data_IF_186430977669
#
_entry.id   IF_186430977669
#
_cell.length_a   1.000
_cell.length_b   1.000
_cell.length_c   1.000
_cell.angle_alpha   90.00
_cell.angle_beta   90.00
_cell.angle_gamma   90.00
#
_symmetry.space_group_name_H-M   'P 1'
#
loop_
_entity.id
_entity.type
_entity.pdbx_description
1 polymer ?
#
# COMPACT_ATOMS: atom_id res chain seq x y z
N UNK A 1 -53.32 -7.63 11.61
CA UNK A 1 -52.56 -6.92 10.23
C UNK A 1 -50.97 -6.99 10.97
N UNK A 2 -50.31 -7.97 10.67
CA UNK A 2 -48.77 -8.14 10.61
C UNK A 2 -48.00 -7.97 9.61
N UNK A 3 -47.10 -6.67 9.27
CA UNK A 3 -46.43 -6.77 7.95
C UNK A 3 -44.87 -7.70 8.65
N UNK A 4 -44.92 -8.66 8.31
CA UNK A 4 -43.34 -9.47 8.68
C UNK A 4 -42.38 -9.18 7.25
N UNK A 5 -43.02 -9.20 5.82
CA UNK A 5 -42.07 -8.45 4.84
C UNK A 5 -41.45 -7.06 4.99
N UNK A 6 -41.94 -6.40 6.09
CA UNK A 6 -41.39 -4.98 5.63
C UNK A 6 -40.17 -4.95 6.77
N UNK A 7 -40.37 -5.64 7.78
CA UNK A 7 -39.45 -5.99 9.08
C UNK A 7 -37.87 -6.58 8.19
N UNK A 8 -38.05 -7.62 7.50
CA UNK A 8 -37.28 -8.06 6.87
C UNK A 8 -36.60 -7.46 5.43
N UNK A 9 -37.35 -6.67 4.71
CA UNK A 9 -36.54 -5.46 3.97
C UNK A 9 -35.79 -4.42 4.91
N UNK A 10 -36.30 -4.25 5.50
CA UNK A 10 -35.49 -2.96 6.93
C UNK A 10 -34.47 -3.50 7.43
N UNK A 11 -33.92 -4.49 7.64
CA UNK A 11 -32.81 -5.20 7.93
C UNK A 11 -32.09 -5.48 7.12
N UNK A 12 -32.43 -5.92 5.58
CA UNK A 12 -31.63 -6.31 4.45
C UNK A 12 -31.15 -4.53 3.89
N UNK A 13 -32.12 -3.91 3.79
CA UNK A 13 -31.32 -2.70 3.70
C UNK A 13 -30.14 -1.93 5.13
N UNK A 14 -30.96 -2.32 6.22
CA UNK A 14 -29.78 -1.64 7.24
C UNK A 14 -28.43 -2.34 6.76
N UNK A 15 -28.18 -4.00 6.79
CA UNK A 15 -26.99 -4.79 6.36
C UNK A 15 -26.40 -4.09 4.95
N UNK A 16 -27.18 -3.69 4.10
CA UNK A 16 -26.73 -3.09 3.09
C UNK A 16 -25.75 -1.73 3.09
N UNK A 17 -26.43 -0.86 4.07
CA UNK A 17 -26.43 0.40 4.09
C UNK A 17 -24.88 0.34 5.64
N UNK A 18 -25.05 -0.72 6.17
CA UNK A 18 -23.48 -0.79 7.14
C UNK A 18 -22.40 -1.79 5.62
N UNK A 19 -22.96 -2.04 4.92
CA UNK A 19 -21.94 -2.90 3.93
C UNK A 19 -21.51 -1.29 2.96
N UNK A 20 -22.03 -0.05 2.67
CA UNK A 20 -21.72 1.03 2.09
C UNK A 20 -20.72 2.22 2.84
N UNK A 21 -20.55 1.29 4.15
CA UNK A 21 -19.49 2.22 4.61
C UNK A 21 -18.06 1.67 4.22
N UNK A 22 -17.52 2.85 2.89
CA UNK A 22 -16.04 2.82 2.76
C UNK A 22 -15.49 2.43 3.95
N UNK A 23 -14.36 1.45 4.04
CA UNK A 23 -13.14 1.33 5.33
C UNK A 23 -13.01 2.55 5.10
N UNK A 24 -13.13 3.41 6.17
CA UNK A 24 -12.32 4.70 6.29
C UNK A 24 -10.86 4.35 5.96
N UNK A 25 -10.39 4.86 4.85
CA UNK A 25 -9.09 4.58 4.85
C UNK A 25 -8.00 5.55 5.64
N UNK A 26 -7.99 4.30 6.30
CA UNK A 26 -6.60 5.02 7.83
C UNK A 26 -5.30 5.84 7.13
N UNK A 27 -5.06 7.24 7.33
CA UNK A 27 -3.63 7.64 7.80
C UNK A 27 -2.63 6.75 7.46
N UNK A 28 -1.74 6.24 6.80
CA UNK A 28 -0.60 5.86 6.38
C UNK A 28 0.63 6.12 7.51
N UNK A 29 0.82 7.41 7.82
CA UNK A 29 1.08 7.97 9.04
C UNK A 29 0.82 9.28 9.56
N UNK A 30 0.80 9.72 10.80
CA UNK A 30 0.09 11.24 11.31
C UNK A 30 0.75 11.41 12.53
N UNK A 31 1.23 12.63 12.80
CA UNK A 31 1.39 13.81 13.85
C UNK A 31 0.50 14.73 14.24
N UNK A 32 -0.09 14.59 15.87
CA UNK A 32 -0.57 16.00 16.22
C UNK A 32 -0.03 16.43 16.95
N UNK A 33 0.20 17.77 16.92
CA UNK A 33 1.12 18.95 18.09
C UNK A 33 0.23 18.63 19.16
N UNK A 34 0.93 18.58 20.49
CA UNK A 34 0.83 19.05 21.79
C UNK A 34 0.80 20.62 21.89
N UNK A 35 1.41 21.60 20.97
CA UNK A 35 1.53 22.49 21.47
C UNK A 35 0.50 23.62 20.62
N UNK A 36 -0.67 23.81 21.49
CA UNK A 36 -1.81 24.39 20.87
C UNK A 36 -2.86 24.04 20.26
N UNK A 37 -4.29 24.56 20.83
CA UNK A 37 -5.48 23.34 20.22
C UNK A 37 -6.10 25.00 19.89
N UNK A 38 -7.29 24.66 18.83
CA UNK A 38 -8.62 25.43 19.12
C UNK A 38 -9.64 25.33 19.10
N UNK A 39 -10.27 25.65 19.31
CA UNK A 39 -12.11 25.33 19.85
C UNK A 39 -12.23 25.79 18.17
N UNK A 40 -13.93 24.69 18.09
CA UNK A 40 -14.61 24.08 16.98
C UNK A 40 -14.96 24.87 16.35
N UNK A 41 -15.73 26.24 17.48
CA UNK A 41 -16.46 27.49 16.55
C UNK A 41 -15.53 29.07 16.37
N UNK A 42 -13.88 28.57 16.86
CA UNK A 42 -13.09 29.55 16.20
C UNK A 42 -13.26 30.59 14.81
N UNK A 43 -12.94 31.47 14.82
CA UNK A 43 -12.19 32.23 13.58
C UNK A 43 -11.11 31.09 12.80
N UNK A 44 -9.71 30.92 13.92
CA UNK A 44 -9.03 29.98 13.56
C UNK A 44 -9.65 28.22 12.56
N UNK A 45 -10.38 27.87 13.54
CA UNK A 45 -11.44 26.83 12.46
C UNK A 45 -11.77 26.82 11.17
N UNK A 46 -12.18 28.15 11.08
CA UNK A 46 -13.20 28.53 9.97
C UNK A 46 -12.35 28.83 8.64
N UNK A 47 -10.95 29.54 9.45
CA UNK A 47 -9.93 29.35 8.43
C UNK A 47 -9.35 28.33 7.87
N UNK A 48 -9.25 27.62 8.87
CA UNK A 48 -8.67 25.97 8.77
C UNK A 48 -9.33 25.05 7.36
N UNK A 49 -10.82 25.15 7.91
CA UNK A 49 -11.40 24.69 6.71
C UNK A 49 -11.37 25.05 5.32
N UNK A 50 -11.50 26.24 5.42
CA UNK A 50 -11.29 27.36 3.81
C UNK A 50 -10.27 26.97 3.82
N UNK A 51 -8.98 27.10 4.37
CA UNK A 51 -7.82 26.82 3.86
C UNK A 51 -7.21 25.16 3.00
N UNK A 52 -8.16 23.89 3.57
CA UNK A 52 -7.93 23.14 3.60
C UNK A 52 -8.97 22.90 2.57
N UNK A 53 -10.17 23.44 2.33
CA UNK A 53 -11.01 23.04 0.94
C UNK A 53 -10.65 23.42 -0.12
N UNK A 54 -9.31 24.49 -0.12
CA UNK A 54 -8.68 24.79 -1.20
C UNK A 54 -8.08 24.46 -2.07
N UNK A 55 -7.79 23.29 -1.16
CA UNK A 55 -6.65 22.31 -1.90
C UNK A 55 -6.99 21.63 -2.87
N UNK A 56 -8.60 21.37 -2.89
CA UNK A 56 -9.20 20.64 -4.13
C UNK A 56 -8.92 21.55 -5.89
N UNK A 57 -8.76 23.18 -5.56
CA UNK A 57 -8.07 23.89 -6.09
C UNK A 57 -6.89 23.34 -7.06
N UNK A 58 -5.84 22.89 -6.68
CA UNK A 58 -4.48 22.65 -6.76
C UNK A 58 -4.34 22.03 -8.17
N UNK A 59 -3.63 22.73 -9.44
CA UNK A 59 -3.34 22.36 -10.35
C UNK A 59 -1.81 21.58 -10.47
N UNK A 60 -0.80 21.60 -9.35
CA UNK A 60 0.02 21.08 -9.11
C UNK A 60 0.49 20.08 -8.21
N UNK A 61 1.40 19.46 -8.25
CA UNK A 61 1.86 18.79 -7.20
C UNK A 61 2.14 19.20 -5.71
N UNK A 62 2.20 20.31 -5.75
CA UNK A 62 2.74 21.07 -4.91
C UNK A 62 1.38 22.13 -4.18
N UNK A 63 1.01 22.25 -2.99
CA UNK A 63 -0.03 23.43 -2.33
C UNK A 63 0.98 24.01 -1.35
N UNK A 64 0.64 25.23 -1.66
CA UNK A 64 0.99 25.86 -0.20
C UNK A 64 -0.38 27.15 -0.01
N UNK A 65 -0.20 27.49 0.66
CA UNK A 65 -1.06 29.31 1.17
C UNK A 65 -1.73 29.09 2.91
N UNK A 66 -1.77 30.39 3.11
CA UNK A 66 -2.22 31.12 4.47
C UNK A 66 -3.46 31.67 4.29
N UNK A 67 -4.27 31.51 5.31
CA UNK A 67 -5.52 32.43 5.66
C UNK A 67 -5.56 32.91 6.85
N UNK A 68 -5.85 34.31 7.55
CA UNK A 68 -6.31 34.99 8.65
C UNK A 68 -5.27 35.78 9.17
N UNK A 69 -5.66 36.21 10.29
CA UNK A 69 -4.34 37.28 10.93
C UNK A 69 -3.91 36.59 12.20
N UNK A 70 -2.42 37.39 12.61
CA UNK A 70 -2.39 36.75 14.30
C UNK A 70 -2.77 35.52 14.91
N UNK A 71 -3.88 35.30 15.97
CA UNK A 71 -3.63 34.17 16.46
C UNK A 71 -4.71 32.97 15.27
N UNK A 72 -5.73 33.87 14.40
CA UNK A 72 -6.31 33.33 13.63
C UNK A 72 -5.95 32.36 12.43
N UNK A 73 -4.37 33.03 12.26
CA UNK A 73 -3.53 32.90 11.03
C UNK A 73 -3.23 31.51 10.91
N UNK A 74 -3.45 30.80 10.13
CA UNK A 74 -3.59 29.29 9.66
C UNK A 74 -2.33 29.21 8.12
N UNK A 75 -1.35 28.51 8.08
CA UNK A 75 -1.02 27.86 7.06
C UNK A 75 -0.98 26.38 6.95
N UNK A 76 -1.10 26.27 5.59
CA UNK A 76 -0.43 24.81 5.07
C UNK A 76 0.46 24.77 3.48
N UNK A 77 0.64 23.26 4.11
CA UNK A 77 1.91 22.79 2.86
C UNK A 77 1.39 21.45 2.67
N UNK A 78 1.16 21.40 1.30
CA UNK A 78 0.77 19.99 1.31
C UNK A 78 1.92 19.18 -0.47
N UNK A 79 1.80 18.01 -0.24
CA UNK A 79 2.82 17.79 -1.29
C UNK A 79 2.40 16.16 -1.85
N UNK A 80 2.65 16.16 -3.02
CA UNK A 80 2.38 14.77 -3.10
C UNK A 80 4.06 14.19 -4.29
N UNK A 81 4.16 13.02 -4.24
CA UNK A 81 4.97 12.18 -5.05
C UNK A 81 5.29 12.60 -6.39
N UNK A 82 6.38 13.03 -6.98
CA UNK A 82 6.76 13.41 -8.10
C UNK A 82 6.16 12.65 -9.47
N UNK A 83 5.56 11.12 -9.07
CA UNK A 83 5.39 10.25 -10.23
C UNK A 83 3.93 10.40 -9.89
N UNK A 84 3.34 11.44 -9.04
CA UNK A 84 1.60 10.95 -9.17
C UNK A 84 0.92 12.18 -10.44
N UNK A 85 -0.21 12.12 -11.13
CA UNK A 85 -0.47 13.03 -11.52
C UNK A 85 -1.72 13.90 -10.41
N UNK A 86 -1.85 15.21 -11.04
CA UNK A 86 -2.53 16.26 -10.79
C UNK A 86 -3.60 15.76 -10.23
N UNK A 87 -4.58 15.01 -10.68
CA UNK A 87 -5.69 14.23 -10.24
C UNK A 87 -5.50 13.47 -9.57
N UNK A 88 -4.54 12.76 -9.25
CA UNK A 88 -4.48 11.29 -7.98
C UNK A 88 -4.16 12.09 -6.69
N UNK A 89 -3.48 13.63 -7.04
CA UNK A 89 -2.42 14.10 -6.07
C UNK A 89 -3.93 14.80 -5.80
N UNK A 90 -4.78 15.73 -6.52
CA UNK A 90 -5.93 16.21 -5.50
C UNK A 90 -6.77 15.76 -4.89
N UNK A 91 -6.75 13.74 -5.61
CA UNK A 91 -7.58 12.92 -4.56
C UNK A 91 -7.17 12.91 -3.27
N UNK A 92 -5.64 12.54 -3.54
CA UNK A 92 -4.86 12.05 -1.88
C UNK A 92 -4.93 12.92 -1.19
N UNK A 93 -5.02 14.43 -1.36
CA UNK A 93 -5.10 15.53 -0.28
C UNK A 93 -5.93 15.78 0.11
N UNK A 94 -7.02 15.74 -0.73
CA UNK A 94 -8.66 15.83 0.02
C UNK A 94 -8.95 14.86 0.75
N UNK A 95 -8.28 14.00 0.50
CA UNK A 95 -8.72 12.22 1.50
C UNK A 95 -7.59 12.13 2.55
N UNK A 96 -6.52 13.19 2.66
CA UNK A 96 -5.83 13.28 3.90
C UNK A 96 -6.30 14.70 4.43
N UNK A 97 -6.66 15.54 3.55
CA UNK A 97 -7.57 16.73 4.58
C UNK A 97 -8.77 16.42 5.58
N UNK A 98 -9.54 15.88 5.06
CA UNK A 98 -10.68 14.84 5.76
C UNK A 98 -10.08 13.77 6.89
N UNK A 99 -9.09 13.13 6.43
CA UNK A 99 -8.36 11.96 7.52
C UNK A 99 -8.06 12.64 8.87
N UNK A 100 -6.94 13.35 8.49
CA UNK A 100 -5.70 14.46 9.47
C UNK A 100 -7.00 15.00 10.29
N UNK A 101 -8.19 15.84 9.93
CA UNK A 101 -8.86 16.46 11.20
C UNK A 101 -9.52 15.91 11.75
N UNK A 102 -9.68 14.59 11.42
CA UNK A 102 -10.72 13.57 12.32
C UNK A 102 -9.66 12.93 12.94
N UNK A 103 -8.36 12.82 12.62
CA UNK A 103 -7.25 12.16 13.72
C UNK A 103 -6.62 13.52 14.59
N UNK A 104 -6.72 14.38 14.05
CA UNK A 104 -6.24 15.78 14.86
C UNK A 104 -7.47 16.77 15.23
N UNK A 105 -8.28 16.62 15.68
CA UNK A 105 -9.98 17.45 16.07
C UNK A 105 -9.14 18.82 16.27
N UNK A 106 -8.73 19.65 16.84
CA UNK A 106 -8.55 20.82 17.80
C UNK A 106 -7.03 21.15 17.54
N UNK A 107 -6.35 20.29 17.40
CA UNK A 107 -4.84 20.87 17.28
C UNK A 107 -4.28 21.63 16.30
N UNK A 108 -3.33 22.56 16.36
CA UNK A 108 -3.50 23.90 15.75
C UNK A 108 -2.06 23.68 14.54
N UNK A 109 -1.44 22.57 15.12
CA UNK A 109 -0.34 21.82 14.28
C UNK A 109 -0.62 20.45 13.95
N UNK A 110 -0.35 20.25 12.97
CA UNK A 110 -0.84 18.50 12.33
C UNK A 110 0.12 18.56 10.81
N UNK A 111 0.79 16.83 11.00
CA UNK A 111 1.47 16.26 9.86
C UNK A 111 0.62 15.10 9.61
N UNK A 112 0.35 14.58 8.31
CA UNK A 112 0.00 12.84 7.84
C UNK A 112 -0.35 13.26 6.37
N UNK A 113 -0.39 12.04 6.39
CA UNK A 113 -0.57 11.42 4.88
C UNK A 113 -0.41 9.84 4.92
N UNK A 114 -0.35 9.72 3.61
CA UNK A 114 -0.73 8.61 2.39
C UNK A 114 1.22 8.50 2.24
N UNK A 115 1.53 6.90 1.30
CA UNK A 115 2.39 7.29 1.21
C UNK A 115 2.78 7.71 -0.62
N UNK A 116 1.83 8.35 -1.34
CA UNK A 116 1.57 9.19 -2.25
C UNK A 116 1.46 10.65 -2.32
N UNK A 117 0.73 10.95 -1.25
CA UNK A 117 1.09 12.58 -0.33
C UNK A 117 1.37 13.34 0.77
N UNK A 118 1.03 13.75 1.28
CA UNK A 118 1.51 14.32 2.29
C UNK A 118 0.85 15.67 2.89
N UNK A 119 0.57 16.07 3.92
CA UNK A 119 0.18 17.44 4.24
C UNK A 119 0.35 17.95 5.63
N UNK A 120 0.70 19.16 5.89
CA UNK A 120 0.72 19.52 7.23
C UNK A 120 -0.24 21.40 7.36
N UNK A 121 -0.34 21.63 8.28
CA UNK A 121 -1.03 23.03 8.96
C UNK A 121 -0.74 23.33 10.39
N UNK A 122 -0.04 24.79 10.15
CA UNK A 122 -0.04 24.94 11.46
C UNK A 122 0.04 26.44 11.97
N UNK A 123 -0.38 27.02 12.96
CA UNK A 123 -0.47 28.15 13.28
C UNK A 123 0.62 29.01 13.08
N UNK A 124 1.88 28.77 12.95
CA UNK A 124 3.15 28.96 12.71
C UNK A 124 3.55 29.44 11.05
N UNK A 125 4.61 30.02 11.06
CA UNK A 125 4.17 29.81 9.34
C UNK A 125 5.63 29.12 9.48
N UNK A 126 5.26 28.29 8.44
CA UNK A 126 5.55 26.90 7.59
C UNK A 126 5.87 27.07 6.13
N UNK A 127 5.96 27.93 5.63
CA UNK A 127 6.63 28.31 4.43
C UNK A 127 7.77 28.68 3.77
N UNK A 128 8.21 28.64 3.07
CA UNK A 128 9.60 28.91 2.29
C UNK A 128 11.03 28.70 3.38
N UNK A 129 10.58 28.22 4.09
CA UNK A 129 12.10 27.58 4.78
C UNK A 129 12.05 26.16 5.35
N UNK A 130 13.25 25.75 5.75
CA UNK A 130 13.44 24.29 5.79
C UNK A 130 13.04 23.94 7.24
N UNK A 131 11.95 22.82 7.93
CA UNK A 131 11.97 22.39 8.98
C UNK A 131 12.69 21.32 9.32
N UNK A 132 13.11 21.22 10.27
CA UNK A 132 13.99 20.40 10.66
C UNK A 132 13.35 19.03 11.49
N UNK A 133 13.64 18.04 10.88
CA UNK A 133 12.99 16.44 12.24
C UNK A 133 12.49 16.00 10.90
N UNK A 134 12.13 14.35 11.67
CA UNK A 134 11.98 13.66 10.96
C UNK A 134 10.75 12.50 11.53
N UNK A 135 9.41 12.84 10.39
CA UNK A 135 8.26 12.62 10.83
C UNK A 135 7.60 11.07 10.75
N UNK A 136 7.99 10.66 9.85
CA UNK A 136 7.79 9.40 9.68
C UNK A 136 9.08 8.46 9.29
N UNK A 137 9.52 6.99 9.71
CA UNK A 137 10.32 6.13 9.55
C UNK A 137 9.60 4.94 9.25
N UNK A 138 10.32 3.96 7.91
CA UNK A 138 9.91 2.42 8.12
C UNK A 138 11.23 2.18 7.52
N UNK A 139 11.93 0.52 8.31
CA UNK A 139 12.70 0.07 7.91
C UNK A 139 12.25 -1.38 7.30
N UNK A 140 12.73 -1.95 6.46
CA UNK A 140 12.76 -3.15 5.88
C UNK A 140 13.15 -3.99 6.98
N UNK A 141 11.86 -5.32 7.40
CA UNK A 141 12.46 -6.05 8.30
C UNK A 141 13.55 -6.91 7.99
N UNK A 142 14.30 -7.21 7.20
CA UNK A 142 15.34 -7.71 6.27
C UNK A 142 16.44 -7.17 6.18
N UNK A 143 17.54 -7.75 6.79
CA UNK A 143 18.75 -7.19 6.31
C UNK A 143 19.68 -7.68 5.46
N UNK A 144 20.45 -7.58 4.27
CA UNK A 144 21.61 -7.08 3.39
C UNK A 144 21.93 -8.54 3.87
N UNK A 145 22.59 -9.43 3.37
CA UNK A 145 23.48 -10.65 3.19
C UNK A 145 24.69 -10.10 3.46
N UNK A 146 25.13 -8.97 2.63
CA UNK A 146 26.09 -8.23 2.46
C UNK A 146 26.11 -7.24 2.93
N UNK A 147 26.37 -6.77 4.48
CA UNK A 147 25.98 -5.24 4.54
C UNK A 147 26.76 -4.14 4.02
N UNK A 148 28.32 -4.37 4.31
CA UNK A 148 28.95 -3.62 3.58
C UNK A 148 28.98 -3.12 2.23
N UNK A 149 29.07 -4.28 1.20
CA UNK A 149 28.97 -4.36 -0.04
C UNK A 149 26.90 -3.35 -0.40
N UNK A 150 26.07 -3.71 0.34
CA UNK A 150 24.82 -3.04 -0.06
C UNK A 150 24.99 -1.57 0.37
N UNK A 151 25.35 -1.49 1.56
CA UNK A 151 25.55 0.22 1.89
C UNK A 151 26.94 0.94 1.24
N UNK A 152 27.36 0.27 0.56
CA UNK A 152 28.73 1.21 -0.26
C UNK A 152 27.62 1.30 -1.34
N UNK A 153 27.10 0.31 -2.06
CA UNK A 153 26.04 0.95 -3.31
C UNK A 153 24.95 1.72 -3.11
N UNK A 154 24.30 1.77 -1.52
CA UNK A 154 22.74 2.16 -1.61
C UNK A 154 24.03 3.94 -1.49
N UNK A 155 24.95 4.04 -0.80
CA UNK A 155 25.52 5.38 -0.45
C UNK A 155 25.82 5.77 -1.83
N UNK A 156 26.48 5.40 -2.47
CA UNK A 156 26.90 5.94 -3.99
C UNK A 156 25.63 6.15 -5.20
N UNK A 157 24.54 5.68 -4.71
CA UNK A 157 23.00 5.99 -5.19
C UNK A 157 22.09 7.14 -4.50
N UNK A 158 22.46 7.19 -3.16
CA UNK A 158 21.93 8.57 -2.55
C UNK A 158 22.86 9.60 -2.99
N UNK A 159 24.40 9.39 -2.89
CA UNK A 159 24.56 10.97 -3.29
C UNK A 159 24.64 11.25 -4.47
N UNK A 160 24.68 10.36 -5.58
CA UNK A 160 24.16 10.51 -7.42
C UNK A 160 22.83 11.46 -7.36
N UNK A 161 21.86 10.69 -6.75
CA UNK A 161 20.55 11.73 -6.33
C UNK A 161 20.48 13.20 -5.59
N UNK A 162 21.45 13.32 -4.77
CA UNK A 162 21.37 14.51 -4.53
C UNK A 162 21.28 15.89 -4.94
N UNK A 163 22.34 15.87 -5.73
CA UNK A 163 22.16 17.36 -6.67
C UNK A 163 21.04 17.44 -7.45
N UNK A 164 20.72 16.24 -8.07
CA UNK A 164 19.53 16.47 -9.03
C UNK A 164 18.32 16.93 -7.82
N UNK A 165 18.09 16.11 -6.84
CA UNK A 165 17.24 16.36 -5.87
C UNK A 165 17.12 17.78 -5.67
N UNK A 166 18.25 18.24 -5.33
CA UNK A 166 18.61 20.36 -4.99
C UNK A 166 18.24 21.00 -5.92
N UNK A 167 18.16 20.76 -7.56
CA UNK A 167 18.17 21.43 -8.52
C UNK A 167 16.63 21.88 -8.14
N UNK A 168 16.16 23.28 -9.28
CA UNK A 168 14.93 23.32 -9.58
C UNK A 168 13.20 22.79 -9.70
N UNK A 169 13.85 20.96 -9.78
CA UNK A 169 12.52 20.33 -10.16
C UNK A 169 12.53 19.91 -8.63
N UNK A 170 13.56 19.64 -7.74
CA UNK A 170 13.14 19.53 -6.31
C UNK A 170 12.84 17.62 -5.70
N UNK A 171 13.18 16.82 -7.23
CA UNK A 171 13.51 15.45 -6.73
C UNK A 171 14.37 14.70 -7.84
N UNK A 172 14.68 13.43 -7.17
CA UNK A 172 15.18 12.47 -8.32
C UNK A 172 14.88 11.62 -7.81
N UNK A 173 15.06 10.39 -8.99
CA UNK A 173 15.11 8.97 -8.45
C UNK A 173 16.41 8.34 -9.68
N UNK A 174 16.41 7.04 -9.36
CA UNK A 174 17.32 6.20 -10.09
C UNK A 174 17.53 5.07 -9.55
N UNK A 175 18.67 4.25 -10.70
CA UNK A 175 18.51 2.54 -9.92
C UNK A 175 20.10 2.86 -9.70
N UNK A 176 20.88 1.89 -8.87
CA UNK A 176 22.25 1.14 -9.02
C UNK A 176 22.41 -0.61 -8.71
N UNK A 177 23.70 -1.02 -9.27
CA UNK A 177 23.73 -2.35 -9.34
C UNK A 177 24.07 -2.62 -7.31
N UNK A 178 23.46 -3.79 -7.03
CA UNK A 178 24.15 -4.55 -5.81
C UNK A 178 24.70 -5.11 -5.88
N UNK A 179 23.80 -6.37 -6.82
CA UNK A 179 24.57 -7.47 -7.09
C UNK A 179 24.43 -7.97 -8.83
N UNK A 180 25.05 -8.59 -8.91
CA UNK A 180 25.01 -9.11 -10.67
C UNK A 180 23.70 -9.37 -11.40
N UNK A 181 22.58 -9.53 -10.41
CA UNK A 181 21.23 -9.93 -10.61
C UNK A 181 20.14 -9.12 -9.52
N UNK A 182 20.50 -8.04 -8.73
CA UNK A 182 19.55 -6.98 -7.96
C UNK A 182 20.38 -5.38 -7.89
N UNK A 183 19.39 -4.44 -8.09
CA UNK A 183 19.48 -3.50 -8.22
C UNK A 183 18.53 -2.76 -6.68
N UNK A 184 19.32 -1.30 -6.48
CA UNK A 184 18.68 -0.77 -5.81
C UNK A 184 17.66 0.41 -6.22
N UNK A 185 17.25 0.62 -6.31
CA UNK A 185 15.55 2.02 -6.59
C UNK A 185 15.71 2.90 -5.69
N UNK A 186 16.23 3.90 -5.83
CA UNK A 186 15.96 5.40 -4.29
C UNK A 186 15.36 6.18 -5.55
N UNK A 187 15.06 7.07 -4.50
CA UNK A 187 14.39 8.71 -5.00
C UNK A 187 14.38 9.44 -3.65
N UNK A 188 14.64 10.42 -3.91
CA UNK A 188 14.94 11.93 -3.20
C UNK A 188 13.52 13.17 -3.66
N UNK A 189 13.12 13.67 -2.60
CA UNK A 189 12.43 14.57 -2.89
C UNK A 189 12.26 15.83 -1.96
N UNK A 190 11.97 16.70 -2.41
CA UNK A 190 12.09 17.81 -1.35
C UNK A 190 10.70 18.41 -1.51
N UNK A 191 10.52 19.64 -0.42
CA UNK A 191 9.34 21.09 -1.03
C UNK A 191 9.87 21.79 -1.68
N UNK A 192 8.74 21.96 -2.87
CA UNK A 192 9.57 23.19 -4.17
C UNK A 192 9.85 24.37 -3.06
N UNK A 193 9.38 24.47 -1.78
CA UNK A 193 9.60 26.54 -1.44
C UNK A 193 10.61 26.68 -0.50
N UNK A 194 11.38 25.35 -0.69
CA UNK A 194 13.00 25.80 0.26
C UNK A 194 14.13 25.68 -1.04
N UNK A 195 15.28 26.50 -0.52
CA UNK A 195 16.30 26.87 -1.08
C UNK A 195 17.55 25.25 -1.63
N UNK A 196 18.25 25.57 -2.72
CA UNK A 196 19.26 24.31 -3.04
C UNK A 196 19.40 23.73 -1.47
N UNK A 197 20.30 24.93 -0.86
CA UNK A 197 21.33 24.41 0.33
C UNK A 197 20.12 23.97 1.17
N UNK A 198 19.14 24.15 1.55
CA UNK A 198 17.90 23.60 2.81
C UNK A 198 17.79 22.34 2.51
N UNK A 199 17.23 22.19 0.76
CA UNK A 199 17.22 20.64 0.44
C UNK A 199 18.35 19.88 0.75
N UNK A 200 19.54 20.06 0.48
CA UNK A 200 20.56 19.69 0.94
C UNK A 200 21.02 18.91 1.74
N UNK A 201 20.33 19.79 3.06
CA UNK A 201 20.64 19.83 4.13
C UNK A 201 19.42 18.35 4.96
N UNK A 202 18.52 18.72 4.54
CA UNK A 202 16.89 18.23 4.83
C UNK A 202 17.37 16.84 4.52
N UNK A 203 17.85 16.06 3.37
CA UNK A 203 18.15 14.68 2.50
C UNK A 203 19.66 14.36 3.21
N UNK A 204 20.28 15.27 3.90
CA UNK A 204 21.66 14.64 4.99
C UNK A 204 21.07 14.55 5.97
N UNK A 205 19.92 15.01 6.94
CA UNK A 205 18.89 14.40 7.95
C UNK A 205 18.38 13.06 7.53
N UNK A 206 17.92 12.78 6.64
CA UNK A 206 17.57 11.43 6.49
C UNK A 206 17.88 10.43 6.30
N UNK A 207 19.26 10.73 5.34
CA UNK A 207 20.19 10.09 5.40
C UNK A 207 21.10 9.68 6.49
N UNK A 208 21.35 10.22 6.99
CA UNK A 208 22.09 10.45 9.39
C UNK A 208 20.51 9.17 9.91
N UNK A 209 19.49 9.68 9.41
CA UNK A 209 18.20 8.81 10.19
C UNK A 209 18.45 7.81 9.64
N UNK A 210 18.31 7.02 8.42
CA UNK A 210 18.49 6.29 8.13
C UNK A 210 20.04 5.04 8.56
N UNK A 211 20.93 5.98 8.50
CA UNK A 211 22.62 5.45 9.33
C UNK A 211 22.19 4.96 10.70
N UNK A 212 21.38 6.00 11.40
CA UNK A 212 21.33 5.66 12.68
C UNK A 212 20.24 4.40 13.43
N UNK A 213 19.02 4.62 12.22
CA UNK A 213 18.14 3.44 12.62
C UNK A 213 17.62 2.09 11.81
N UNK A 214 18.36 2.42 10.76
CA UNK A 214 18.17 1.54 9.38
C UNK A 214 19.42 0.92 8.86
N UNK A 215 20.35 0.80 9.06
CA UNK A 215 21.42 0.36 8.71
C UNK A 215 21.41 -0.85 8.28
N UNK A 216 21.90 -1.49 7.13
CA UNK A 216 21.84 -2.77 6.51
C UNK A 216 20.64 -3.12 6.18
N UNK A 217 19.69 -2.49 5.96
CA UNK A 217 18.18 -2.48 5.65
C UNK A 217 18.00 -2.85 4.29
N UNK A 218 17.05 -3.53 3.46
CA UNK A 218 16.97 -3.91 2.34
C UNK A 218 15.87 -2.76 1.87
N UNK A 219 15.44 -2.48 2.57
CA UNK A 219 14.54 -1.17 2.56
C UNK A 219 14.37 -0.06 3.08
N UNK A 220 14.12 1.32 2.92
CA UNK A 220 13.89 2.27 4.04
C UNK A 220 12.88 3.32 3.39
N UNK A 221 12.13 3.93 3.85
CA UNK A 221 11.59 5.36 3.81
C UNK A 221 11.42 6.21 5.13
N UNK A 222 12.14 7.91 4.85
CA UNK A 222 12.18 8.78 5.81
C UNK A 222 11.39 9.86 5.43
N UNK A 223 10.72 10.56 6.11
CA UNK A 223 9.55 11.39 5.84
C UNK A 223 9.96 12.58 6.56
N UNK A 224 10.69 13.47 6.53
CA UNK A 224 11.06 14.65 7.28
C UNK A 224 9.80 16.07 7.09
N UNK A 225 9.92 17.24 7.58
CA UNK A 225 9.17 18.17 7.38
C UNK A 225 8.97 18.87 5.94
N UNK A 226 10.30 18.87 5.31
CA UNK A 226 10.86 19.25 4.36
C UNK A 226 11.20 17.96 2.86
N UNK A 227 11.36 17.57 3.36
CA UNK A 227 12.20 16.40 2.03
C UNK A 227 11.52 14.84 2.87
N UNK A 228 11.74 13.70 1.96
CA UNK A 228 11.54 12.68 1.54
C UNK A 228 12.60 11.28 0.74
N UNK A 229 13.38 10.65 1.40
CA UNK A 229 14.09 9.66 1.10
C UNK A 229 13.25 8.44 1.12
N UNK A 230 13.84 7.35 0.14
CA UNK A 230 13.34 6.08 0.44
C UNK A 230 13.79 5.14 -1.21
N UNK A 231 13.76 4.44 -0.63
CA UNK A 231 14.86 3.49 -1.40
C UNK A 231 14.03 1.78 -0.71
N UNK A 232 14.45 1.02 -2.18
CA UNK A 232 13.70 -0.28 -2.18
C UNK A 232 14.80 -1.31 -3.20
N UNK A 233 14.38 -2.76 -2.93
CA UNK A 233 15.08 -3.54 -4.35
C UNK A 233 14.20 -3.70 -5.30
N UNK A 234 12.84 -3.34 -5.42
CA UNK A 234 11.81 -3.45 -6.58
C UNK A 234 11.43 -2.04 -7.31
N UNK A 235 11.58 -1.44 -8.40
CA UNK A 235 11.19 -0.45 -9.19
C UNK A 235 10.18 0.01 -8.55
N UNK A 236 9.59 1.30 -8.09
CA UNK A 236 8.43 1.84 -7.51
C UNK A 236 8.13 3.12 -8.02
N UNK A 237 9.10 3.90 -9.05
CA UNK A 237 8.60 4.56 -9.92
C UNK A 237 9.00 4.37 -11.22
N UNK A 238 8.29 5.33 -12.15
CA UNK A 238 8.49 4.62 -13.43
C UNK A 238 10.48 5.56 -14.19
N UNK A 239 10.81 4.48 -14.63
CA UNK A 239 12.38 4.84 -14.84
C UNK A 239 11.80 5.39 -16.38
N UNK A 240 12.74 6.73 -17.01
CA UNK A 240 13.27 7.50 -18.03
C UNK A 240 13.20 6.29 -18.94
N UNK A 241 12.40 6.19 -20.08
CA UNK A 241 12.04 5.36 -20.61
C UNK A 241 13.88 5.45 -21.71
N UNK A 242 15.09 4.41 -21.78
CA UNK A 242 16.15 4.97 -22.53
C UNK A 242 15.39 5.09 -23.77
N UNK A 243 16.10 5.83 -24.85
CA UNK A 243 15.35 6.64 -25.50
C UNK A 243 16.28 5.80 -26.66
N UNK A 244 15.33 4.47 -27.30
CA UNK A 244 16.03 3.68 -28.24
C UNK A 244 15.20 3.83 -29.03
N UNK A 245 15.42 4.44 -30.48
CA UNK A 245 14.85 4.59 -31.57
C UNK A 245 13.24 4.20 -31.71
N UNK A 246 12.29 4.66 -31.63
CA UNK A 246 11.03 4.36 -32.34
C UNK A 246 11.12 3.83 -33.64
N UNK A 247 10.72 2.66 -33.69
CA UNK A 247 10.73 2.76 -35.60
C UNK A 247 9.50 3.17 -36.38
N UNK A 248 9.79 3.65 -37.58
CA UNK A 248 9.29 4.83 -38.20
C UNK A 248 7.36 4.59 -38.10
N UNK A 249 6.77 5.72 -37.24
CA UNK A 249 5.57 5.60 -37.85
C UNK A 249 5.17 5.56 -38.72
N UNK A 250 3.93 4.03 -39.42
CA UNK A 250 3.81 3.99 -40.59
C UNK A 250 2.00 5.05 -40.58
N UNK A 251 2.25 5.38 -41.81
CA UNK A 251 0.88 6.28 -42.00
C UNK A 251 -0.28 5.61 -41.73
N UNK A 252 -1.45 6.69 -41.76
CA UNK A 252 -2.30 6.29 -41.22
C UNK A 252 -3.49 5.78 -42.62
N UNK A 253 -3.97 4.30 -42.09
CA UNK A 253 -4.74 3.80 -43.29
C UNK A 253 -6.54 4.39 -43.68
N UNK A 254 -6.46 4.22 -44.79
CA UNK A 254 -8.17 5.25 -45.03
C UNK A 254 -9.12 4.69 -44.59
N UNK A 255 -10.51 5.17 -44.64
CA UNK A 255 -11.49 5.08 -44.26
C UNK A 255 -12.71 3.64 -45.13
N UNK A 256 -12.99 3.04 -44.48
CA UNK A 256 -13.83 2.37 -45.28
C UNK A 256 -15.23 2.47 -45.97
N UNK A 257 -15.87 2.05 -46.74
CA UNK A 257 -17.02 2.66 -47.72
C UNK A 257 -18.45 2.59 -46.61
N UNK A 258 -19.25 3.68 -47.17
CA UNK A 258 -20.44 3.88 -46.59
C UNK A 258 -21.43 2.94 -47.67
N UNK A 259 -21.87 1.80 -46.85
CA UNK A 259 -22.90 1.11 -47.99
C UNK A 259 -24.73 2.29 -47.28
N UNK A 260 -25.55 2.36 -48.72
CA UNK A 260 -26.88 3.62 -48.38
C UNK A 260 -27.76 2.49 -47.38
N UNK A 261 -28.87 3.90 -47.55
CA UNK A 261 -30.25 3.54 -46.77
C UNK A 261 -31.28 2.33 -48.00
N UNK A 262 -31.59 1.62 -47.38
CA UNK A 262 -32.84 1.14 -47.32
C UNK A 262 -34.35 1.84 -46.84
N UNK A 263 -35.04 2.10 -47.51
CA UNK A 263 -36.19 2.72 -46.37
C UNK A 263 -37.55 2.25 -47.09
N UNK A 264 -39.35 2.43 -46.66
CA UNK A 264 -39.84 1.35 -45.86
C UNK A 264 -41.14 0.45 -46.99
N UNK A 265 -41.27 -0.41 -46.25
CA UNK A 265 -42.42 -1.32 -46.44
C UNK A 265 -43.48 -1.79 -45.35
N UNK A 266 -44.20 -1.26 -45.34
CA UNK A 266 -45.31 -1.48 -44.30
C UNK A 266 -46.35 -2.64 -44.04
N UNK A 267 -46.56 -2.84 -42.83
CA UNK A 267 -48.47 -3.77 -42.82
C UNK A 267 -47.88 -4.41 -41.58
N UNK A 268 -48.27 -3.99 -40.36
CA UNK A 268 -49.94 -4.51 -40.16
C UNK A 268 -49.42 -6.64 -39.43
N UNK A 269 -50.19 -6.94 -37.73
CA UNK A 269 -51.17 -7.26 -37.67
C UNK A 269 -50.36 -6.88 -35.73
N UNK A 270 -51.73 -6.51 -35.26
CA UNK A 270 -51.85 -6.44 -33.59
C UNK A 270 -52.18 -7.69 -33.23
N UNK A 271 -51.41 -8.31 -31.91
CA UNK A 271 -52.14 -8.92 -30.96
C UNK A 271 -51.08 -9.34 -29.63
N UNK A 272 -51.49 -8.63 -28.62
CA UNK A 272 -51.30 -9.09 -27.07
C UNK A 272 -50.43 -9.53 -26.71
N UNK A 273 -50.36 -8.54 -25.55
CA UNK A 273 -49.03 -8.26 -24.33
C UNK A 273 -48.87 -9.88 -23.28
N UNK A 274 -47.57 -9.99 -22.55
CA UNK A 274 -47.56 -10.46 -21.63
C UNK A 274 -46.62 -11.69 -21.54
N UNK A 275 -45.61 -11.51 -20.82
CA UNK A 275 -44.51 -12.95 -19.98
C UNK A 275 -43.67 -11.75 -19.67
N UNK A 276 -43.49 -11.14 -18.54
CA UNK A 276 -41.91 -10.69 -17.52
C UNK A 276 -42.38 -10.82 -16.16
N UNK A 277 -42.07 -12.18 -15.93
CA UNK A 277 -41.83 -12.18 -14.42
C UNK A 277 -41.33 -13.62 -14.19
N UNK A 278 -39.68 -13.96 -15.01
CA UNK A 278 -38.78 -14.49 -14.69
C UNK A 278 -37.20 -14.54 -14.84
N UNK A 279 -37.05 -13.08 -15.58
CA UNK A 279 -35.26 -12.70 -15.89
C UNK A 279 -35.11 -12.07 -14.78
N UNK A 280 -36.60 -11.50 -14.04
CA UNK A 280 -35.64 -10.24 -13.18
C UNK A 280 -35.23 -10.85 -12.16
N UNK A 281 -35.82 -12.27 -11.39
CA UNK A 281 -35.70 -12.78 -10.30
C UNK A 281 -34.43 -13.62 -10.41
N UNK A 282 -34.19 -14.66 -11.34
CA UNK A 282 -32.82 -14.80 -11.73
C UNK A 282 -31.44 -14.05 -11.89
N UNK A 283 -31.96 -12.81 -12.11
CA UNK A 283 -30.61 -11.68 -12.24
C UNK A 283 -30.37 -10.95 -11.36
N UNK A 284 -31.25 -11.11 -10.43
CA UNK A 284 -31.24 -10.67 -8.88
C UNK A 284 -30.91 -11.49 -7.92
N UNK A 285 -31.21 -12.47 -7.89
CA UNK A 285 -30.37 -14.13 -7.62
C UNK A 285 -28.96 -13.87 -8.10
N UNK A 286 -28.34 -14.23 -8.99
CA UNK A 286 -27.24 -13.71 -9.50
C UNK A 286 -26.29 -12.68 -8.89
N UNK A 287 -27.35 -11.31 -9.00
CA UNK A 287 -26.36 -10.31 -8.50
C UNK A 287 -26.24 -10.36 -6.98
N UNK A 288 -26.91 -11.17 -6.17
CA UNK A 288 -26.83 -11.38 -4.64
C UNK A 288 -26.07 -12.05 -4.63
N UNK A 289 -26.07 -13.12 -5.79
CA UNK A 289 -24.54 -14.29 -4.95
C UNK A 289 -22.91 -13.44 -5.49
N UNK A 290 -23.27 -13.02 -6.71
CA UNK A 290 -21.85 -11.75 -6.95
C UNK A 290 -21.52 -11.21 -5.57
N UNK A 291 -22.38 -10.56 -5.75
CA UNK A 291 -22.13 -9.89 -3.82
C UNK A 291 -21.51 -10.29 -2.73
N UNK A 292 -22.49 -11.29 -2.32
CA UNK A 292 -22.53 -12.64 -1.61
C UNK A 292 -20.70 -12.72 -1.60
N UNK A 293 -20.55 -13.58 -2.92
CA UNK A 293 -19.25 -13.81 -3.29
C UNK A 293 -18.10 -12.79 -3.33
N UNK A 294 -17.94 -11.44 -3.61
CA UNK A 294 -17.01 -10.13 -3.29
C UNK A 294 -17.36 -9.82 -1.94
N UNK A 295 -18.15 -9.47 -0.94
CA UNK A 295 -18.39 -9.51 -0.16
C UNK A 295 -16.90 -10.77 1.29
N UNK A 296 -17.70 -11.94 1.03
CA UNK A 296 -16.99 -13.20 1.17
C UNK A 296 -15.17 -13.04 0.73
N UNK A 297 -14.99 -12.52 -0.25
CA UNK A 297 -13.44 -12.23 -0.77
C UNK A 297 -13.24 -10.79 -0.62
N UNK A 298 -13.81 -10.24 0.11
CA UNK A 298 -13.20 -8.80 1.10
C UNK A 298 -13.03 -9.09 2.08
N UNK A 299 -14.08 -10.05 3.09
CA UNK A 299 -13.91 -10.33 4.14
C UNK A 299 -12.95 -11.45 4.51
N UNK A 300 -12.10 -12.42 3.51
CA UNK A 300 -10.72 -13.15 3.13
C UNK A 300 -9.61 -11.87 3.23
N UNK A 301 -9.69 -11.04 2.73
CA UNK A 301 -8.99 -9.55 2.67
C UNK A 301 -8.79 -9.11 3.96
N UNK A 302 -9.67 -8.84 4.60
CA UNK A 302 -9.59 -7.99 5.65
C UNK A 302 -9.46 -9.05 6.74
N UNK A 303 -9.87 -10.57 6.85
CA UNK A 303 -9.10 -11.63 8.03
C UNK A 303 -7.74 -11.46 7.71
N UNK A 304 -7.27 -11.38 6.50
CA UNK A 304 -6.00 -11.43 5.77
C UNK A 304 -4.75 -10.16 6.90
N UNK A 305 -5.68 -9.11 7.10
CA UNK A 305 -4.59 -8.08 7.99
C UNK A 305 -5.25 -8.16 9.19
N UNK A 306 -5.50 -8.74 9.80
CA UNK A 306 -5.64 -8.87 11.44
C UNK A 306 -5.10 -10.36 11.55
N UNK A 307 -4.71 -10.83 10.57
CA UNK A 307 -4.03 -12.69 10.86
C UNK A 307 -2.52 -12.07 11.00
N UNK A 308 -1.96 -11.10 11.02
CA UNK A 308 -0.12 -10.34 10.71
C UNK A 308 -0.68 -10.85 12.48
N UNK A 309 -1.30 -10.40 13.22
CA UNK A 309 -1.13 -11.01 15.13
C UNK A 309 -2.02 -12.36 15.68
N UNK A 310 -2.33 -13.35 14.52
CA UNK A 310 -2.44 -14.92 14.75
C UNK A 310 -1.30 -15.42 14.13
N UNK A 311 -0.22 -15.28 13.19
CA UNK A 311 0.99 -15.86 12.96
C UNK A 311 1.56 -15.70 14.09
N UNK A 312 1.99 -14.63 14.90
CA UNK A 312 2.63 -14.18 15.66
C UNK A 312 2.28 -15.29 17.36
N UNK A 313 1.22 -15.85 17.34
CA UNK A 313 0.26 -16.71 18.23
C UNK A 313 1.03 -18.22 18.68
N UNK A 314 0.54 -18.16 16.98
CA UNK A 314 0.99 -19.78 16.17
C UNK A 314 2.32 -20.44 16.17
N UNK A 315 3.31 -18.93 16.45
CA UNK A 315 4.68 -19.41 16.50
C UNK A 315 4.96 -19.84 18.07
N UNK A 316 4.28 -19.56 18.82
CA UNK A 316 3.87 -20.04 20.18
C UNK A 316 3.41 -21.20 20.74
N UNK A 317 2.99 -22.12 19.71
CA UNK A 317 2.07 -23.16 20.04
C UNK A 317 2.82 -24.86 19.37
N UNK A 318 2.52 -25.54 20.64
CA UNK A 318 3.42 -26.80 20.52
C UNK A 318 3.42 -27.68 19.30
N UNK A 319 4.41 -28.66 19.17
CA UNK A 319 5.19 -29.37 18.11
C UNK A 319 3.23 -30.21 17.81
N UNK A 320 2.43 -30.34 18.14
CA UNK A 320 1.47 -30.99 17.61
C UNK A 320 0.93 -29.75 16.71
N UNK A 321 0.59 -28.59 16.71
CA UNK A 321 0.29 -27.39 15.94
C UNK A 321 0.68 -27.21 14.41
N UNK A 322 2.42 -27.33 14.55
CA UNK A 322 3.21 -26.90 13.20
C UNK A 322 2.38 -27.94 12.27
N UNK A 323 2.78 -29.53 12.77
CA UNK A 323 2.23 -30.86 11.76
C UNK A 323 0.89 -30.73 11.01
N UNK A 324 -0.40 -30.24 11.67
CA UNK A 324 -1.98 -29.51 11.57
C UNK A 324 -1.36 -28.17 10.65
N UNK A 325 -0.70 -27.39 10.62
CA UNK A 325 -0.23 -26.16 9.28
C UNK A 325 -0.14 -26.68 8.06
N UNK A 326 1.37 -27.81 8.42
CA UNK A 326 1.95 -28.01 6.87
C UNK A 326 0.72 -29.27 6.64
N UNK A 327 -0.10 -30.15 7.23
CA UNK A 327 -1.35 -30.82 6.37
C UNK A 327 -2.24 -30.01 5.58
N UNK A 328 -2.69 -28.58 6.59
CA UNK A 328 -3.53 -27.74 5.83
C UNK A 328 -2.90 -27.58 4.45
N UNK A 329 -2.15 -27.09 4.50
CA UNK A 329 -0.84 -26.56 3.25
C UNK A 329 -0.90 -27.07 2.36
N UNK A 330 -0.75 -28.57 2.88
CA UNK A 330 -0.79 -29.70 1.84
C UNK A 330 -1.92 -30.13 1.00
N UNK A 331 -2.99 -30.11 2.04
CA UNK A 331 -4.30 -30.23 1.33
C UNK A 331 -4.62 -29.06 0.20
N UNK A 332 -4.68 -27.66 0.59
CA UNK A 332 -4.82 -26.93 -0.22
C UNK A 332 -3.96 -26.46 -1.45
N UNK A 333 -3.15 -27.31 -1.29
CA UNK A 333 -2.57 -27.54 -2.64
C UNK A 333 -2.69 -28.73 -3.50
N UNK A 334 -3.60 -29.51 -2.54
CA UNK A 334 -4.29 -30.60 -3.91
C UNK A 334 -5.50 -30.12 -4.49
N UNK A 335 -6.17 -29.22 -3.96
CA UNK A 335 -7.19 -28.13 -3.90
C UNK A 335 -7.30 -27.52 -5.11
N UNK A 336 -5.92 -27.07 -5.53
CA UNK A 336 -5.41 -26.39 -6.41
C UNK A 336 -4.87 -26.67 -7.40
N UNK A 337 -4.60 -28.11 -7.93
CA UNK A 337 -3.82 -28.41 -9.06
C UNK A 337 -4.65 -27.76 -10.35
N UNK A 338 -3.74 -28.16 -11.17
CA UNK A 338 -4.05 -27.52 -12.42
C UNK A 338 -4.86 -28.47 -13.33
N UNK A 339 -4.98 -29.66 -13.22
CA UNK A 339 -5.67 -30.62 -13.92
C UNK A 339 -6.97 -30.96 -12.73
N UNK A 340 -8.26 -30.63 -13.27
CA UNK A 340 -9.51 -30.96 -12.72
C UNK A 340 -9.56 -32.09 -12.23
N UNK A 341 -9.14 -33.11 -12.42
CA UNK A 341 -9.39 -34.87 -12.32
C UNK A 341 -8.45 -35.02 -11.20
N UNK A 342 -7.15 -34.25 -11.10
CA UNK A 342 -6.06 -34.23 -9.95
C UNK A 342 -7.19 -33.83 -8.50
N UNK A 343 -8.09 -33.26 -8.65
CA UNK A 343 -8.20 -32.36 -7.22
C UNK A 343 -9.18 -33.20 -6.59
N UNK A 344 -9.20 -33.36 -5.41
CA UNK A 344 -9.45 -33.75 -4.30
C UNK A 344 -11.28 -33.73 -4.11
N UNK A 345 -11.99 -34.33 -4.30
CA UNK A 345 -13.40 -34.21 -3.99
C UNK A 345 -14.21 -33.61 -2.76
N UNK A 346 -14.58 -32.62 -2.69
CA UNK A 346 -14.96 -32.10 -0.84
C UNK A 346 -15.15 -33.39 0.25
N UNK A 347 -16.20 -34.42 -0.37
CA UNK A 347 -16.09 -35.96 0.76
C UNK A 347 -14.53 -36.05 0.93
N UNK A 348 -13.25 -36.28 0.09
CA UNK A 348 -12.15 -36.70 0.38
C UNK A 348 -11.41 -35.38 1.27
N UNK A 349 -11.80 -34.36 0.90
CA UNK A 349 -10.52 -33.12 1.67
C UNK A 349 -11.39 -33.23 3.43
N UNK A 350 -12.70 -33.61 3.34
CA UNK A 350 -13.33 -33.43 4.86
C UNK A 350 -12.43 -34.85 5.64
N UNK A 351 -12.20 -35.80 5.02
CA UNK A 351 -11.59 -37.44 5.40
C UNK A 351 -10.19 -37.13 5.70
N UNK A 352 -9.53 -35.95 5.00
CA UNK A 352 -8.19 -35.53 4.95
C UNK A 352 -7.94 -34.82 5.96
N UNK A 353 -8.80 -34.08 6.63
CA UNK A 353 -8.73 -32.21 7.43
C UNK A 353 -9.24 -33.58 8.95
N UNK A 354 -9.50 -34.91 9.04
CA UNK A 354 -10.39 -35.12 9.91
C UNK A 354 -10.15 -36.32 10.29
N UNK A 355 -8.93 -36.70 9.59
CA UNK A 355 -7.94 -38.34 10.16
C UNK A 355 -6.55 -37.90 10.05
N UNK A 356 -5.97 -38.06 11.20
CA UNK A 356 -4.17 -37.82 11.08
C UNK A 356 -3.83 -38.77 10.46
N UNK A 357 -4.24 -40.10 10.08
CA UNK A 357 -3.56 -41.30 9.60
C UNK A 357 -3.46 -41.65 8.16
N UNK A 358 -3.97 -40.55 7.21
CA UNK A 358 -4.41 -40.61 5.75
C UNK A 358 -2.59 -40.07 5.16
N UNK A 359 -2.35 -41.32 4.61
CA UNK A 359 -1.01 -40.55 3.56
C UNK A 359 -1.54 -39.69 2.65
N UNK A 360 -1.57 -38.16 2.32
CA UNK A 360 -1.58 -37.60 1.13
C UNK A 360 -0.75 -37.82 -0.42
N UNK A 361 -1.17 -37.73 -0.99
CA UNK A 361 -0.58 -37.66 -1.99
C UNK A 361 0.39 -36.57 -2.41
N UNK A 362 1.34 -36.50 -3.05
CA UNK A 362 2.50 -35.74 -3.40
C UNK A 362 1.91 -35.00 -4.32
N UNK A 363 1.50 -33.54 -4.09
CA UNK A 363 1.23 -32.60 -5.08
C UNK A 363 1.65 -32.19 -6.34
N UNK A 364 1.12 -32.28 -7.71
CA UNK A 364 2.18 -31.94 -8.96
C UNK A 364 2.25 -29.95 -8.84
N UNK A 365 3.21 -30.05 -9.09
CA UNK A 365 3.98 -28.47 -9.73
C UNK A 365 2.79 -27.32 -9.68
N UNK A 366 3.25 -26.14 -9.43
CA UNK A 366 2.26 -25.42 -9.45
C UNK A 366 2.12 -24.67 -10.46
N UNK A 367 1.18 -24.58 -11.42
CA UNK A 367 1.02 -23.84 -12.69
C UNK A 367 1.70 -22.45 -12.72
N UNK A 368 2.20 -21.88 -11.74
CA UNK A 368 3.41 -20.87 -12.01
C UNK A 368 4.36 -20.89 -10.94
N UNK A 369 5.40 -20.70 -10.89
CA UNK A 369 6.90 -21.19 -10.55
C UNK A 369 7.42 -19.91 -10.40
N UNK A 370 7.42 -19.05 -9.74
CA UNK A 370 8.40 -17.91 -10.38
C UNK A 370 10.46 -18.73 -9.94
N UNK A 371 10.84 -18.98 -11.04
CA UNK A 371 12.52 -19.43 -10.69
C UNK A 371 13.45 -18.86 -9.94
N UNK A 372 12.74 -19.22 -8.75
CA UNK A 372 14.15 -18.61 -7.71
C UNK A 372 14.93 -19.98 -7.98
N UNK A 373 16.15 -19.85 -8.86
CA UNK A 373 17.05 -20.70 -8.91
C UNK A 373 17.91 -21.16 -7.37
N UNK A 374 17.40 -22.04 -6.63
CA UNK A 374 17.69 -22.62 -5.08
C UNK A 374 17.84 -24.32 -5.91
N UNK A 375 18.98 -24.68 -6.39
CA UNK A 375 18.98 -26.44 -6.49
C UNK A 375 19.12 -27.12 -4.89
N UNK A 376 18.47 -27.89 -4.76
CA UNK A 376 17.90 -28.40 -3.55
C UNK A 376 19.15 -30.18 -3.84
N UNK A 377 20.01 -29.95 -2.63
CA UNK A 377 20.74 -31.45 -2.70
C UNK A 377 20.40 -31.57 -1.42
N UNK A 378 19.49 -32.83 -0.85
CA UNK A 378 19.74 -33.31 0.55
C UNK A 378 19.80 -33.00 2.12
N UNK A 379 19.68 -33.92 2.93
CA UNK A 379 18.27 -33.68 3.53
C UNK A 379 18.19 -33.94 5.16
N UNK A 380 17.76 -32.57 5.81
CA UNK A 380 17.16 -32.94 6.98
C UNK A 380 16.09 -34.49 7.15
N UNK A 381 16.70 -35.50 8.24
CA UNK A 381 16.52 -36.35 9.07
C UNK A 381 16.84 -37.30 9.67
N UNK A 382 18.11 -37.09 10.12
CA UNK A 382 18.96 -38.07 11.40
C UNK A 382 19.02 -37.99 13.02
N UNK A 383 17.93 -38.49 13.41
CA UNK A 383 17.69 -38.85 15.23
C UNK A 383 18.58 -38.68 15.59
N UNK A 384 18.71 -37.82 17.16
CA UNK A 384 18.65 -38.22 18.70
C UNK A 384 19.77 -39.01 18.56
N UNK A 385 20.77 -39.18 19.40
CA UNK A 385 21.02 -39.27 21.19
C UNK A 385 22.25 -38.98 21.72
N UNK A 386 22.37 -38.80 22.99
CA UNK A 386 23.28 -38.77 23.70
C UNK A 386 24.57 -38.32 24.09
N UNK A 387 25.06 -37.10 25.05
CA UNK A 387 24.74 -36.99 26.24
C UNK A 387 25.88 -36.34 26.92
N UNK A 388 25.52 -35.57 28.00
CA UNK A 388 26.30 -35.07 29.29
C UNK A 388 27.69 -35.31 29.34
N UNK A 389 28.16 -34.06 29.55
CA UNK A 389 29.45 -33.35 30.35
C UNK A 389 29.75 -31.86 29.77
N UNK A 390 29.28 -30.83 30.65
CA UNK A 390 29.92 -30.35 31.64
C UNK A 390 31.56 -29.68 32.03
N UNK A 391 31.59 -28.62 31.88
CA UNK A 391 32.41 -27.43 32.41
C UNK A 391 32.22 -26.22 32.53
N UNK A 392 32.09 -25.32 34.06
CA UNK A 392 32.14 -24.30 34.37
C UNK A 392 33.44 -23.61 34.00
N UNK A 393 33.38 -22.41 33.50
CA UNK A 393 34.56 -21.31 33.98
C UNK A 393 34.16 -19.81 33.95
N UNK A 394 34.20 -19.30 34.80
CA UNK A 394 35.01 -17.66 34.87
C UNK A 394 35.81 -17.54 34.49
N UNK A 395 35.75 -15.74 34.38
CA UNK A 395 37.03 -15.21 34.78
C UNK A 395 36.71 -13.65 33.96
N UNK A 396 36.58 -12.54 34.90
CA UNK A 396 36.71 -11.33 34.87
C UNK A 396 38.14 -10.63 33.74
N UNK A 397 37.36 -8.91 34.07
CA UNK A 397 38.62 -8.20 33.66
C UNK A 397 39.63 -7.78 32.43
N UNK A 398 39.27 -6.62 31.73
CA UNK A 398 40.22 -5.55 32.14
C UNK A 398 40.05 -4.54 31.06
N UNK A 399 39.54 -3.12 32.41
CA UNK A 399 39.69 -1.82 31.93
C UNK A 399 40.94 -1.34 31.02
N UNK A 400 40.53 -0.21 29.91
CA UNK A 400 41.22 0.91 29.83
C UNK A 400 40.30 1.71 28.78
#
# INVERSE_FOLDING_TARGET
MNYPRLSFWFLFILNFLVSLTTPQQTLAYYRCSTDGNYTANSTYAANLKTLLSSISTTSDLFFNASIGQKEDQVYALAICRFTETVTSCRSCLNDSSQAITRACPHQKETFGGYDECRLRFSNRNILSSMEDGILYRRCNMNDAANISQFDDALAKLLLSLNDAAAAPQKYAAGEGNYTSLSKIYGMQQCTPDITEQECRQCLLTARNDMINNCYGKLGFISVAYSCQLQFELFQFFPLPADASPQPPRSMPAPPPPQFPPDTPGSGGNKSRTIIIIAISTAFAVLIAVLICLFLQLRKRKQNSVESSNLIDLALKADSGSIRDIIRCIHIGLLCVQKDVTSRPTMASVVLMLDSISITLPLPSEPAFFMHSSIDPELPLLSEYASGSKGSSQSISELNS
#
